data_IF_307471503399
#
_entry.id   IF_307471503399
#
_cell.length_a   1.000
_cell.length_b   1.000
_cell.length_c   1.000
_cell.angle_alpha   90.00
_cell.angle_beta   90.00
_cell.angle_gamma   90.00
#
_symmetry.space_group_name_H-M   'P 1'
#
loop_
_entity.id
_entity.type
_entity.pdbx_description
1 polymer ?
#
# COMPACT_ATOMS: atom_id res chain seq x y z
N UNK A 1 -27.46 -8.96 18.87
CA UNK A 1 -27.04 -7.89 18.14
C UNK A 1 -25.60 -7.95 17.29
N UNK A 2 -25.93 -8.27 15.97
CA UNK A 2 -24.68 -8.78 15.22
C UNK A 2 -23.55 -8.28 14.89
N UNK A 3 -22.79 -8.73 15.85
CA UNK A 3 -21.10 -8.16 15.86
C UNK A 3 -20.38 -7.94 14.33
N UNK A 4 -20.06 -6.08 14.72
CA UNK A 4 -19.49 -5.54 13.26
C UNK A 4 -18.43 -6.46 13.08
N UNK A 5 -18.33 -6.71 11.39
CA UNK A 5 -16.95 -7.27 10.82
C UNK A 5 -15.56 -6.19 10.95
N UNK A 6 -14.61 -6.30 11.69
CA UNK A 6 -13.66 -5.70 11.43
C UNK A 6 -13.10 -4.91 10.53
N UNK A 7 -13.34 -5.99 9.30
CA UNK A 7 -13.22 -5.72 7.69
C UNK A 7 -14.38 -4.27 7.18
N UNK A 8 -15.61 -4.62 7.79
CA UNK A 8 -16.34 -3.58 7.04
C UNK A 8 -16.25 -2.09 7.75
N UNK A 9 -15.65 -2.38 9.09
CA UNK A 9 -15.70 -0.95 9.54
C UNK A 9 -13.79 -0.39 9.01
N UNK A 10 -13.57 -1.08 8.80
CA UNK A 10 -11.94 -0.55 8.37
C UNK A 10 -12.83 0.09 6.48
N UNK A 11 -13.48 -0.42 6.12
CA UNK A 11 -14.04 -0.23 4.69
C UNK A 11 -14.84 1.30 4.83
N UNK A 12 -15.53 1.31 6.49
CA UNK A 12 -16.46 2.65 5.89
C UNK A 12 -15.62 3.80 6.15
N UNK A 13 -14.50 3.61 7.23
CA UNK A 13 -13.52 4.66 7.58
C UNK A 13 -12.55 4.81 6.62
N UNK A 14 -11.71 3.67 5.35
CA UNK A 14 -11.26 4.53 3.96
C UNK A 14 -12.48 5.21 3.56
N UNK A 15 -13.58 4.97 3.37
CA UNK A 15 -14.48 5.64 2.17
C UNK A 15 -14.69 7.16 2.75
N UNK A 16 -15.59 6.97 4.22
CA UNK A 16 -15.26 8.30 4.99
C UNK A 16 -14.10 9.19 4.88
N UNK A 17 -12.57 8.75 4.66
CA UNK A 17 -11.59 9.15 4.11
C UNK A 17 -11.49 9.80 2.72
N UNK A 18 -11.49 8.90 1.62
CA UNK A 18 -11.95 9.04 0.32
C UNK A 18 -12.64 10.26 0.12
N UNK A 19 -14.43 10.04 0.29
CA UNK A 19 -15.55 11.41 0.40
C UNK A 19 -14.68 12.81 1.11
N UNK A 20 -13.66 12.49 2.01
CA UNK A 20 -13.39 14.06 2.76
C UNK A 20 -12.51 14.58 1.92
N UNK A 21 -11.51 13.71 1.69
CA UNK A 21 -10.21 14.40 0.09
C UNK A 21 -10.82 14.43 -1.16
N UNK A 22 -12.36 14.41 -1.43
CA UNK A 22 -12.64 14.43 -2.76
C UNK A 22 -12.40 13.27 -3.72
N UNK A 23 -11.49 11.94 -3.25
CA UNK A 23 -10.67 11.01 -4.18
C UNK A 23 -11.49 9.99 -4.77
N UNK A 24 -11.25 9.31 -5.38
CA UNK A 24 -11.81 8.24 -5.48
C UNK A 24 -11.27 6.84 -4.87
N UNK A 25 -12.35 6.75 -4.26
CA UNK A 25 -12.31 5.35 -3.31
C UNK A 25 -11.37 3.89 -3.42
N UNK A 26 -11.50 3.84 -4.99
CA UNK A 26 -10.90 2.90 -5.65
C UNK A 26 -8.89 3.15 -5.22
N UNK A 27 -8.69 4.11 -5.58
CA UNK A 27 -7.37 4.56 -5.09
C UNK A 27 -7.19 4.81 -3.93
N UNK A 28 -7.83 4.94 -2.66
CA UNK A 28 -7.66 4.70 -1.48
C UNK A 28 -7.46 3.61 -0.97
N UNK A 29 -8.18 2.44 -1.23
CA UNK A 29 -8.26 1.43 -0.82
C UNK A 29 -7.20 0.10 -1.29
N UNK A 30 -6.83 0.65 -2.51
CA UNK A 30 -5.48 -0.31 -3.55
C UNK A 30 -4.31 0.45 -2.87
N UNK A 31 -4.44 1.61 -2.54
CA UNK A 31 -2.94 2.23 -1.81
C UNK A 31 -2.84 2.00 0.06
N UNK A 32 -4.29 1.62 0.28
CA UNK A 32 -4.14 1.09 1.54
C UNK A 32 -3.82 -0.33 1.76
N UNK A 33 -4.27 -1.11 0.59
CA UNK A 33 -3.71 -2.42 0.81
C UNK A 33 -2.51 -2.54 0.58
N UNK A 34 -1.42 -1.70 -0.15
CA UNK A 34 -0.04 -1.76 -0.54
C UNK A 34 0.59 -0.97 0.62
N UNK A 35 0.73 -0.55 1.00
CA UNK A 35 1.15 0.21 2.08
C UNK A 35 1.22 -1.01 3.01
N UNK A 36 0.07 -1.43 3.96
CA UNK A 36 0.10 -2.44 4.58
C UNK A 36 0.47 -3.66 4.19
N UNK A 37 0.97 -4.03 3.25
CA UNK A 37 1.69 -5.43 2.81
C UNK A 37 3.12 -4.28 3.10
N UNK A 38 3.27 -3.75 2.58
CA UNK A 38 4.61 -3.09 2.43
C UNK A 38 5.13 -3.04 4.49
N UNK A 39 4.54 -2.74 4.90
CA UNK A 39 4.74 -2.31 6.61
C UNK A 39 4.69 -4.14 7.36
N UNK A 40 4.06 -4.85 6.64
CA UNK A 40 3.99 -6.01 6.89
C UNK A 40 4.93 -6.84 6.33
N UNK A 41 5.61 -6.67 5.18
CA UNK A 41 7.02 -7.44 5.27
C UNK A 41 8.33 -6.33 5.09
N UNK A 42 8.04 -5.02 6.03
CA UNK A 42 9.27 -4.25 6.30
C UNK A 42 9.64 -4.87 7.53
N UNK A 43 8.46 -5.47 8.42
CA UNK A 43 8.65 -5.81 10.11
C UNK A 43 8.82 -7.26 9.79
N UNK A 44 8.87 -8.02 8.93
CA UNK A 44 9.18 -9.19 8.67
C UNK A 44 10.63 -9.87 8.58
N UNK A 45 11.11 -10.46 9.16
CA UNK A 45 12.07 -11.37 8.64
C UNK A 45 12.75 -11.72 7.18
N UNK A 46 11.43 -11.68 5.99
CA UNK A 46 11.45 -11.97 5.16
C UNK A 46 12.13 -10.32 4.26
N UNK A 47 12.06 -9.16 4.98
CA UNK A 47 12.50 -7.72 4.49
C UNK A 47 13.84 -7.80 3.92
N UNK A 48 14.85 -8.40 4.44
CA UNK A 48 15.96 -8.54 3.23
C UNK A 48 15.72 -9.23 1.83
N UNK A 49 15.08 -10.11 1.50
CA UNK A 49 14.68 -10.69 -0.13
C UNK A 49 13.55 -9.34 -0.86
N UNK A 50 13.23 -8.53 -0.18
CA UNK A 50 12.07 -7.93 -1.11
C UNK A 50 12.64 -6.30 -0.94
N UNK A 51 13.00 -5.94 -2.35
CA UNK A 51 13.22 -4.67 -2.70
C UNK A 51 11.82 -3.74 -3.82
N UNK A 52 11.50 -2.66 -2.71
CA UNK A 52 10.40 -2.32 -3.64
C UNK A 52 11.16 -1.48 -4.93
N UNK A 53 10.68 -1.35 -5.74
CA UNK A 53 10.48 -1.26 -6.94
C UNK A 53 9.40 -0.24 -7.65
N UNK A 54 9.53 0.93 -8.68
CA UNK A 54 8.67 1.49 -9.65
C UNK A 54 7.56 2.33 -9.17
N UNK A 55 6.72 2.83 -9.72
CA UNK A 55 6.21 4.06 -9.55
C UNK A 55 5.35 4.24 -8.08
N UNK A 56 5.34 3.22 -7.50
CA UNK A 56 4.44 3.22 -6.18
C UNK A 56 5.11 4.02 -4.89
N UNK A 57 6.22 4.08 -5.34
CA UNK A 57 7.90 4.55 -4.34
C UNK A 57 7.13 6.10 -4.26
N UNK A 58 6.47 6.58 -5.10
CA UNK A 58 6.41 8.20 -5.18
C UNK A 58 5.03 8.90 -4.36
N UNK A 59 5.79 9.35 -3.12
CA UNK A 59 5.06 10.02 -2.01
C UNK A 59 4.22 11.24 -3.52
N UNK A 60 3.15 11.39 -2.47
CA UNK A 60 2.47 12.73 -3.26
C UNK A 60 3.31 14.13 -2.63
N UNK A 61 4.19 14.66 -3.80
CA UNK A 61 4.55 15.61 -3.46
C UNK A 61 3.38 16.61 -4.01
N UNK A 62 3.02 17.77 -3.44
CA UNK A 62 1.87 18.33 -3.64
C UNK A 62 2.22 19.21 -4.70
N UNK A 63 3.05 19.36 -5.45
CA UNK A 63 3.15 20.48 -6.54
C UNK A 63 3.75 19.46 -8.04
N UNK A 64 3.30 18.05 -7.97
CA UNK A 64 3.68 17.50 -9.34
C UNK A 64 3.20 16.33 -9.61
N UNK A 65 2.04 16.30 -10.58
CA UNK A 65 1.34 14.98 -10.90
C UNK A 65 2.27 13.78 -11.33
N UNK A 66 2.58 13.28 -9.92
CA UNK A 66 3.44 11.91 -10.39
C UNK A 66 2.26 10.69 -10.64
N UNK A 67 2.54 10.28 -11.92
CA UNK A 67 1.65 8.91 -11.87
C UNK A 67 1.96 8.38 -11.07
N UNK A 68 1.29 8.20 -9.60
CA UNK A 68 0.82 6.76 -8.98
C UNK A 68 0.91 5.58 -9.95
N UNK A 69 1.74 4.46 -9.88
CA UNK A 69 1.50 3.29 -10.23
C UNK A 69 1.10 2.86 -8.98
N UNK A 70 -0.49 2.00 -9.68
CA UNK A 70 -1.20 1.44 -9.08
C UNK A 70 -0.38 -0.34 -9.11
N UNK A 71 1.14 -0.62 -9.60
CA UNK A 71 1.23 -1.83 -9.57
C UNK A 71 2.78 -1.41 -8.72
N UNK A 72 2.35 -2.12 -7.06
CA UNK A 72 3.79 -2.54 -6.66
C UNK A 72 4.28 -3.31 -7.14
N UNK A 73 5.78 -3.05 -7.59
CA UNK A 73 6.82 -4.09 -8.25
C UNK A 73 7.28 -4.82 -6.66
N UNK A 74 7.73 -6.10 -6.99
CA UNK A 74 8.90 -6.21 -5.29
C UNK A 74 10.10 -6.91 -6.53
N UNK A 75 10.81 -6.89 -6.03
CA UNK A 75 11.70 -7.80 -6.48
C UNK A 75 12.07 -8.86 -5.38
N UNK A 76 12.45 -9.84 -5.65
CA UNK A 76 12.49 -11.35 -4.54
C UNK A 76 14.10 -11.44 -4.48
N UNK A 77 14.83 -10.72 -3.61
CA UNK A 77 15.85 -11.13 -3.91
C UNK A 77 16.16 -13.30 -3.41
N UNK A 78 16.86 -13.76 -4.46
CA UNK A 78 16.90 -15.27 -3.84
C UNK A 78 18.37 -15.35 -2.97
N UNK A 79 17.90 -15.55 -2.05
CA UNK A 79 19.02 -15.96 -1.18
C UNK A 79 19.99 -17.44 -2.35
N UNK A 80 20.75 -17.14 -2.51
CA UNK A 80 22.15 -17.89 -3.78
C UNK A 80 22.65 -16.94 -3.88
N UNK A 81 23.90 -16.96 -3.13
CA UNK A 81 25.56 -16.61 -3.29
C UNK A 81 25.86 -15.14 -3.81
N UNK A 82 26.74 -14.63 -3.19
CA UNK A 82 27.71 -13.59 -3.18
C UNK A 82 26.79 -12.12 -2.73
N UNK A 83 27.15 -11.90 -0.99
CA UNK A 83 28.76 -10.42 -1.04
C UNK A 83 29.11 -10.97 0.27
#
# INVERSE_FOLDING_TARGET
MKKANPASLHRANLLRSAQKEEVIFQFVIIRYLHEHLLYRLSVSDYVSKFCLKGGALFKRDRDKPVRVGVECQYVIGKKGKAM
#
